data_IF_544851662742
#
_entry.id   IF_544851662742
#
_cell.length_a   1.000
_cell.length_b   1.000
_cell.length_c   1.000
_cell.angle_alpha   90.00
_cell.angle_beta   90.00
_cell.angle_gamma   90.00
#
_symmetry.space_group_name_H-M   'P 1'
#
loop_
_entity.id
_entity.type
_entity.pdbx_description
1 polymer ?
#
# COMPACT_ATOMS: atom_id res chain seq x y z
N UNK A 1 -8.48 5.30 -6.02
CA UNK A 1 -7.80 4.10 -6.21
C UNK A 1 -8.40 3.00 -5.78
N UNK A 2 -8.67 1.68 -7.01
CA UNK A 2 -9.41 0.66 -6.73
C UNK A 2 -8.71 -0.06 -5.36
N UNK A 3 -7.47 -0.23 -4.80
CA UNK A 3 -7.09 -0.42 -3.29
C UNK A 3 -7.67 0.05 -2.63
N UNK A 4 -7.87 1.21 -2.37
CA UNK A 4 -8.93 1.87 -1.26
C UNK A 4 -10.31 1.59 -1.24
N UNK A 5 -10.92 1.39 -2.15
CA UNK A 5 -12.18 0.76 -2.29
C UNK A 5 -12.35 -0.61 -2.11
N UNK A 6 -11.18 -1.34 -2.31
CA UNK A 6 -11.35 -2.81 -1.26
C UNK A 6 -10.71 -2.73 -0.21
N UNK A 7 -9.99 -2.17 0.66
CA UNK A 7 -10.00 -1.56 1.79
C UNK A 7 -11.07 -1.43 2.69
N UNK A 8 -11.86 -0.54 2.44
CA UNK A 8 -13.09 0.05 2.54
C UNK A 8 -14.05 -1.37 2.96
N UNK A 9 -14.00 -2.06 1.94
CA UNK A 9 -15.49 -3.36 1.65
C UNK A 9 -14.50 -4.08 2.75
N UNK A 10 -13.28 -4.18 2.98
CA UNK A 10 -12.48 -5.04 4.25
C UNK A 10 -11.83 -6.04 3.96
N UNK A 11 -11.61 -6.28 2.07
CA UNK A 11 -11.03 -7.18 1.09
C UNK A 11 -9.33 -7.02 1.50
N UNK A 12 -8.64 -6.86 2.36
CA UNK A 12 -7.42 -6.40 2.61
C UNK A 12 -6.51 -6.85 2.16
N UNK A 13 -6.50 -8.35 1.70
CA UNK A 13 -5.43 -9.09 0.68
C UNK A 13 -5.37 -8.87 -1.09
N UNK A 14 -6.94 -7.90 -1.23
CA UNK A 14 -6.56 -7.60 -2.59
C UNK A 14 -6.55 -6.27 -2.98
N UNK A 15 -6.61 -5.51 -1.43
CA UNK A 15 -6.07 -4.08 -1.20
C UNK A 15 -4.51 -4.04 -1.24
N UNK A 16 -4.27 -5.54 -0.31
CA UNK A 16 -2.38 -5.10 -0.53
C UNK A 16 -1.77 -5.77 -1.33
N UNK A 17 -2.04 -6.38 -2.51
CA UNK A 17 -2.05 -6.75 -3.69
C UNK A 17 -1.98 -5.55 -4.56
N UNK A 18 -3.32 -4.62 -4.75
CA UNK A 18 -3.00 -3.37 -5.83
C UNK A 18 -2.31 -2.32 -5.01
N UNK A 19 -1.90 -2.17 -3.58
CA UNK A 19 -0.92 -1.62 -3.34
C UNK A 19 0.33 -1.62 -3.33
N UNK A 20 0.82 -3.03 -3.37
CA UNK A 20 2.50 -3.45 -3.99
C UNK A 20 2.50 -3.00 -5.36
N UNK A 21 1.54 -3.09 -6.47
CA UNK A 21 1.46 -2.92 -7.37
C UNK A 21 1.73 -1.43 -8.17
N UNK A 22 0.79 -0.18 -7.27
CA UNK A 22 0.81 0.77 -7.77
C UNK A 22 2.63 1.49 -6.96
N UNK A 23 2.89 0.67 -5.96
CA UNK A 23 4.07 1.26 -5.15
C UNK A 23 5.72 0.79 -6.20
N UNK A 24 5.17 -0.09 -6.97
CA UNK A 24 6.29 -0.68 -7.73
C UNK A 24 5.98 0.07 -9.15
N UNK A 25 4.84 0.53 -9.02
CA UNK A 25 4.91 1.17 -10.36
C UNK A 25 5.30 3.09 -10.28
N UNK A 26 5.12 3.66 -9.43
CA UNK A 26 5.90 4.69 -8.86
C UNK A 26 6.65 5.00 -8.45
N UNK A 27 7.52 3.75 -7.41
CA UNK A 27 8.93 3.45 -7.38
C UNK A 27 9.86 3.68 -8.46
N UNK A 28 9.29 2.95 -9.64
CA UNK A 28 10.02 3.14 -11.21
C UNK A 28 9.72 4.44 -11.72
N UNK A 29 8.63 5.47 -11.84
CA UNK A 29 8.29 6.22 -12.40
C UNK A 29 9.17 7.32 -12.07
N UNK A 30 8.27 7.38 -10.61
CA UNK A 30 8.93 8.81 -9.74
C UNK A 30 9.88 9.03 -8.56
N UNK A 31 10.65 8.09 -8.51
CA UNK A 31 11.60 7.49 -7.54
C UNK A 31 11.22 7.64 -5.97
N UNK A 32 12.00 6.67 -5.37
CA UNK A 32 12.05 6.19 -3.72
C UNK A 32 11.04 7.30 -3.04
N UNK A 33 11.63 8.54 -2.86
CA UNK A 33 11.58 9.97 -2.40
C UNK A 33 10.37 10.54 -2.85
N UNK A 34 9.46 10.39 -4.07
CA UNK A 34 8.88 11.38 -4.72
C UNK A 34 7.81 10.93 -3.66
N UNK A 35 6.67 12.11 -2.97
CA UNK A 35 5.52 12.10 -2.36
C UNK A 35 4.43 11.16 -2.97
N UNK A 36 4.50 11.11 -3.59
CA UNK A 36 2.82 9.56 -4.11
C UNK A 36 3.99 8.46 -4.47
N UNK A 37 4.97 7.94 -4.19
CA UNK A 37 5.71 7.30 -3.90
C UNK A 37 5.48 6.58 -2.14
N UNK A 38 5.49 7.64 -1.71
CA UNK A 38 5.68 7.53 -0.10
C UNK A 38 4.27 7.47 0.86
N UNK A 39 3.36 7.99 -0.35
CA UNK A 39 2.32 8.16 -0.42
C UNK A 39 1.54 6.45 -0.44
N UNK A 40 1.76 5.83 -1.28
CA UNK A 40 1.85 4.56 -2.00
C UNK A 40 2.31 3.54 -0.31
N UNK A 41 3.58 3.84 0.03
CA UNK A 41 3.75 3.36 1.10
C UNK A 41 3.07 3.25 2.64
N UNK A 42 2.82 4.31 2.82
CA UNK A 42 1.61 5.02 3.55
C UNK A 42 0.63 3.72 4.11
N UNK A 43 -0.53 3.88 2.87
CA UNK A 43 -1.27 2.91 2.23
C UNK A 43 -0.88 1.38 2.43
N UNK A 44 0.06 1.20 2.13
CA UNK A 44 0.34 -0.42 1.86
C UNK A 44 0.56 -0.60 3.60
N UNK A 45 0.89 -0.10 4.41
CA UNK A 45 1.30 0.31 5.30
C UNK A 45 -0.06 0.06 6.29
N UNK A 46 -0.82 0.88 6.15
CA UNK A 46 -2.51 0.97 7.17
C UNK A 46 -3.37 -0.54 6.28
N UNK A 47 -2.96 -0.76 5.01
CA UNK A 47 -3.88 -2.03 4.66
C UNK A 47 -3.10 -3.77 5.40
N UNK A 48 -1.62 -3.39 6.04
CA UNK A 48 -1.17 -4.67 6.58
C UNK A 48 -1.37 -4.38 7.83
N UNK A 49 -1.43 -3.52 8.58
CA UNK A 49 -1.93 -2.97 10.08
C UNK A 49 -3.75 -3.42 9.81
N UNK A 50 -4.51 -3.44 9.18
CA UNK A 50 -5.90 -3.95 9.20
C UNK A 50 -5.93 -5.43 8.85
N UNK A 51 -4.57 -6.06 8.67
CA UNK A 51 -4.81 -7.39 8.63
C UNK A 51 -4.20 -8.25 9.83
N UNK A 52 -3.49 -6.97 11.10
CA UNK A 52 -3.01 -7.93 11.61
C UNK A 52 -1.31 -8.02 11.60
N UNK A 53 -0.82 -7.35 10.13
CA UNK A 53 0.45 -7.83 10.00
C UNK A 53 1.49 -6.64 10.54
N UNK A 54 1.46 -6.75 11.63
CA UNK A 54 2.05 -5.23 12.13
C UNK A 54 3.60 -5.50 11.93
N UNK A 55 4.07 -6.28 11.83
CA UNK A 55 5.60 -6.18 11.71
C UNK A 55 5.98 -5.81 10.11
N UNK A 56 4.88 -6.49 8.97
CA UNK A 56 5.39 -6.12 7.77
C UNK A 56 5.05 -4.53 7.51
N UNK A 57 3.82 -4.03 8.38
CA UNK A 57 3.78 -2.72 8.07
C UNK A 57 4.73 -1.53 8.59
N UNK A 58 5.48 -2.03 10.23
CA UNK A 58 6.57 -1.10 10.41
C UNK A 58 7.52 -1.33 9.47
N UNK A 59 8.15 -1.75 8.88
CA UNK A 59 8.91 -2.49 7.63
C UNK A 59 8.58 -1.47 6.52
N UNK A 60 7.53 -0.96 6.04
CA UNK A 60 6.88 -0.37 5.09
C UNK A 60 7.58 0.66 4.74
#
# INVERSE_FOLDING_TARGET
DLALVLESQGKYEAAEEMHRRALNGYKKVLGKEHPGTLTSVNNLASVLGSQGKYEAAEEM
#
